data_IF_889857051982
#
_entry.id   IF_889857051982
#
_cell.length_a   1.000
_cell.length_b   1.000
_cell.length_c   1.000
_cell.angle_alpha   90.00
_cell.angle_beta   90.00
_cell.angle_gamma   90.00
#
_symmetry.space_group_name_H-M   'P 1'
#
loop_
_entity.id
_entity.type
_entity.pdbx_description
1 polymer ?
#
# COMPACT_ATOMS: atom_id res chain seq x y z
N UNK A 1 -15.08 24.13 10.87
CA UNK A 1 -13.47 23.08 10.42
C UNK A 1 -13.22 21.46 10.52
N UNK A 2 -12.97 20.54 9.42
CA UNK A 2 -13.18 19.25 10.44
C UNK A 2 -12.04 19.08 10.65
N UNK A 3 -11.63 18.08 11.95
CA UNK A 3 -10.25 17.52 13.28
C UNK A 3 -9.40 17.46 12.25
N UNK A 4 -8.24 17.81 12.64
CA UNK A 4 -6.63 17.59 11.78
C UNK A 4 -6.39 16.37 12.98
N UNK A 5 -6.27 14.94 12.34
CA UNK A 5 -5.34 14.06 13.08
C UNK A 5 -4.19 14.03 12.62
N UNK A 6 -3.46 13.41 13.24
CA UNK A 6 -1.89 13.30 13.29
C UNK A 6 -1.40 11.75 14.09
N UNK A 7 -1.11 11.00 12.79
CA UNK A 7 -0.74 9.58 13.51
C UNK A 7 0.68 9.68 12.91
N UNK A 8 1.02 8.14 13.60
CA UNK A 8 2.69 7.56 13.57
C UNK A 8 2.73 6.17 13.81
N UNK A 9 3.88 5.50 13.49
CA UNK A 9 3.58 4.22 13.47
C UNK A 9 3.16 3.64 14.99
N UNK A 10 2.92 4.27 16.13
CA UNK A 10 2.78 4.39 17.68
C UNK A 10 1.46 5.11 18.02
N UNK A 11 0.50 4.01 18.74
CA UNK A 11 -0.68 4.56 19.14
C UNK A 11 -1.48 4.12 18.35
N UNK A 12 -3.13 4.56 18.63
CA UNK A 12 -4.50 3.84 17.85
C UNK A 12 -4.88 4.69 16.47
N UNK A 13 -3.71 4.36 15.70
CA UNK A 13 -3.66 5.20 14.33
C UNK A 13 -2.59 4.71 13.48
N UNK A 14 -2.08 4.00 14.07
CA UNK A 14 -0.94 3.41 13.20
C UNK A 14 -1.51 2.36 12.03
N UNK A 15 -2.85 1.97 12.37
CA UNK A 15 -3.17 1.27 11.06
C UNK A 15 -3.95 1.97 10.01
N UNK A 16 -3.48 3.78 10.11
CA UNK A 16 -3.67 4.59 8.90
C UNK A 16 -1.88 4.04 7.98
N UNK A 17 -0.91 3.31 7.99
CA UNK A 17 -0.48 3.66 7.75
C UNK A 17 -0.52 2.96 6.70
N UNK A 18 0.35 2.34 5.58
CA UNK A 18 0.32 1.75 4.73
C UNK A 18 1.33 0.32 4.69
N UNK A 19 2.21 0.59 5.26
CA UNK A 19 2.93 -0.63 5.86
C UNK A 19 2.23 -1.54 7.41
N UNK A 20 0.73 -0.90 7.90
CA UNK A 20 0.37 -1.61 9.00
C UNK A 20 0.03 -3.28 8.62
N UNK A 21 -0.14 -4.41 9.44
CA UNK A 21 -0.26 -5.57 9.01
C UNK A 21 -1.51 -5.96 9.08
N UNK A 22 -2.16 -5.21 7.84
CA UNK A 22 -2.99 -5.14 7.47
C UNK A 22 -3.00 -5.93 6.35
N UNK A 23 -3.49 -7.20 5.86
CA UNK A 23 -3.65 -7.84 4.77
C UNK A 23 -5.01 -7.05 3.74
N UNK A 24 -4.60 -6.68 2.43
CA UNK A 24 -5.15 -6.17 1.35
C UNK A 24 -5.41 -7.43 0.34
N UNK A 25 -7.22 -7.62 -0.14
CA UNK A 25 -7.14 -8.61 -0.86
C UNK A 25 -7.61 -7.64 -2.62
N UNK A 26 -6.39 -7.51 -3.14
CA UNK A 26 -6.62 -7.55 -4.69
C UNK A 26 -6.97 -7.72 -6.15
N UNK A 27 -7.68 -7.94 -7.01
CA UNK A 27 -7.97 -9.12 -8.09
C UNK A 27 -7.75 -10.38 -7.55
N UNK A 28 -8.31 -11.32 -6.77
CA UNK A 28 -8.16 -12.20 -5.90
C UNK A 28 -6.72 -12.55 -5.35
N UNK A 29 -5.79 -11.73 -5.61
CA UNK A 29 -4.69 -11.81 -5.10
C UNK A 29 -4.81 -11.30 -3.79
N UNK A 30 -3.93 -11.88 -2.36
CA UNK A 30 -3.64 -11.03 -1.22
C UNK A 30 -2.25 -10.67 -1.08
N UNK A 31 -2.22 -9.74 -0.27
CA UNK A 31 -1.20 -8.90 -0.07
C UNK A 31 -0.78 -9.20 1.80
N UNK A 32 0.28 -9.13 2.07
CA UNK A 32 0.32 -9.41 3.06
C UNK A 32 0.05 -7.55 4.05
N UNK A 33 0.42 -6.58 3.18
CA UNK A 33 0.11 -5.12 3.67
C UNK A 33 -0.04 -4.04 2.24
N UNK A 34 -0.76 -3.20 2.58
CA UNK A 34 -1.16 -2.66 1.23
C UNK A 34 0.62 -1.78 0.73
N UNK A 35 1.57 -1.85 1.41
CA UNK A 35 2.80 -1.13 1.18
C UNK A 35 3.26 -2.70 -0.20
N UNK A 36 3.02 -3.27 0.06
CA UNK A 36 3.60 -4.87 -0.87
C UNK A 36 2.63 -4.48 -2.02
N UNK A 37 1.54 -4.24 -2.01
CA UNK A 37 0.83 -4.01 -3.15
C UNK A 37 1.24 -2.73 -4.06
N UNK A 38 1.32 -1.72 -2.92
CA UNK A 38 1.56 -0.51 -3.82
C UNK A 38 2.59 -0.63 -4.45
N UNK A 39 3.66 -1.08 -4.11
CA UNK A 39 5.19 -1.43 -4.48
C UNK A 39 4.60 -2.82 -5.75
N UNK A 40 4.27 -3.91 -5.40
CA UNK A 40 4.22 -4.70 -7.00
C UNK A 40 3.46 -4.11 -7.56
N UNK A 41 2.85 -2.82 -7.53
CA UNK A 41 1.50 -2.37 -8.62
C UNK A 41 2.93 -1.55 -9.82
N UNK A 42 4.09 -1.15 -9.07
CA UNK A 42 5.22 -1.16 -10.25
C UNK A 42 4.99 -1.64 -11.20
N UNK A 43 5.73 -3.44 -11.10
CA UNK A 43 5.69 -4.17 -12.05
C UNK A 43 4.76 -5.00 -12.69
N UNK A 44 3.78 -3.73 -13.02
CA UNK A 44 2.35 -4.72 -14.14
C UNK A 44 2.68 -5.13 -15.15
N UNK A 45 3.35 -4.67 -15.95
CA UNK A 45 4.36 -6.02 -16.79
C UNK A 45 4.69 -6.90 -16.80
N UNK A 46 5.48 -7.32 -15.28
CA UNK A 46 6.23 -8.03 -14.73
C UNK A 46 5.75 -8.84 -13.51
N UNK A 47 4.72 -9.78 -14.07
CA UNK A 47 4.18 -10.63 -12.81
C UNK A 47 5.30 -11.48 -11.87
N UNK A 48 6.14 -12.14 -12.68
CA UNK A 48 7.36 -12.02 -11.62
C UNK A 48 7.64 -11.22 -10.79
N UNK A 49 8.03 -10.52 -10.83
CA UNK A 49 8.40 -9.39 -10.41
C UNK A 49 7.56 -8.53 -9.16
N UNK A 50 6.36 -8.49 -9.41
CA UNK A 50 5.39 -8.51 -8.62
C UNK A 50 5.01 -9.42 -7.53
N UNK A 51 5.54 -10.62 -8.15
CA UNK A 51 4.90 -11.88 -6.97
C UNK A 51 6.09 -11.57 -6.07
N UNK A 52 7.46 -11.23 -6.45
CA UNK A 52 8.77 -11.38 -5.64
C UNK A 52 8.18 -10.24 -4.41
N UNK A 53 7.57 -9.16 -4.87
CA UNK A 53 7.39 -8.35 -4.17
C UNK A 53 6.16 -8.64 -2.79
N UNK A 54 5.08 -9.40 -3.42
CA UNK A 54 4.08 -9.90 -2.91
C UNK A 54 4.52 -10.87 -1.64
N UNK A 55 5.59 -11.93 -1.95
CA UNK A 55 6.18 -12.98 -0.86
C UNK A 55 7.27 -12.38 -0.20
N UNK A 56 7.16 -10.92 -0.25
CA UNK A 56 8.20 -10.45 0.52
C UNK A 56 8.60 -10.83 2.38
N UNK A 57 8.17 -11.47 3.25
CA UNK A 57 8.32 -12.12 4.20
C UNK A 57 8.47 -10.60 5.32
N UNK A 58 9.21 -9.67 5.06
CA UNK A 58 9.80 -8.68 5.91
C UNK A 58 9.09 -7.69 5.21
N UNK A 59 7.88 -6.45 5.62
CA UNK A 59 7.72 -5.32 5.52
C UNK A 59 8.27 -4.35 5.00
N UNK A 60 9.90 -4.39 6.09
CA UNK A 60 11.09 -3.54 5.82
C UNK A 60 11.85 -3.44 4.01
N UNK A 61 11.65 -4.88 3.69
CA UNK A 61 12.49 -5.35 2.85
C UNK A 61 12.05 -4.93 1.94
N UNK A 62 10.72 -5.00 1.61
CA UNK A 62 9.87 -4.38 0.61
C UNK A 62 10.13 -3.56 0.07
N UNK A 63 10.84 -1.93 -0.21
CA UNK A 63 11.24 -1.06 -0.93
C UNK A 63 12.48 -1.01 -0.92
N UNK A 64 13.25 -1.93 -0.40
CA UNK A 64 14.78 -1.77 -0.54
C UNK A 64 14.41 -3.21 -2.31
N UNK A 65 14.06 -4.02 -1.82
CA UNK A 65 13.64 -5.32 -3.31
C UNK A 65 13.30 -4.34 -4.06
N UNK A 66 12.18 -3.14 -4.16
CA UNK A 66 11.59 -2.56 -5.59
C UNK A 66 12.32 -1.33 -5.74
N UNK A 67 13.20 -1.21 -4.63
CA UNK A 67 14.24 -0.42 -5.41
C UNK A 67 15.48 -0.82 -6.60
N UNK A 68 15.55 -2.39 -5.92
CA UNK A 68 17.00 -2.90 -6.34
C UNK A 68 16.21 -3.25 -7.90
N UNK A 69 14.83 -3.72 -8.39
CA UNK A 69 13.85 -3.73 -9.50
C UNK A 69 13.91 -2.52 -10.22
N UNK A 70 14.07 -1.49 -9.81
CA UNK A 70 13.77 -0.31 -10.26
C UNK A 70 14.06 0.28 -11.99
N UNK A 71 14.76 -0.55 -12.59
CA UNK A 71 14.90 -0.65 -13.70
C UNK A 71 13.51 -1.59 -15.09
N UNK A 72 12.78 -1.92 -14.17
CA UNK A 72 11.68 -2.65 -14.72
C UNK A 72 10.07 -2.00 -14.08
N UNK A 73 10.28 -0.78 -13.19
CA UNK A 73 9.19 -0.13 -13.29
C UNK A 73 8.61 0.53 -15.04
N UNK A 74 7.22 0.45 -14.46
CA UNK A 74 6.59 0.97 -15.48
C UNK A 74 7.00 2.37 -15.47
N UNK A 75 6.92 2.89 -17.07
CA UNK A 75 7.43 4.32 -17.32
C UNK A 75 6.29 5.23 -16.63
N UNK A 76 4.98 4.94 -16.29
CA UNK A 76 3.89 6.20 -15.97
C UNK A 76 4.08 5.71 -14.67
N UNK A 77 4.92 5.16 -13.76
CA UNK A 77 4.73 4.94 -12.42
C UNK A 77 4.45 6.33 -11.91
N UNK A 78 5.34 7.55 -11.45
CA UNK A 78 4.72 8.54 -11.39
C UNK A 78 3.30 9.29 -11.37
N UNK A 79 2.97 8.76 -12.38
CA UNK A 79 1.59 9.36 -12.78
C UNK A 79 0.45 8.13 -12.19
N UNK A 80 0.35 7.31 -12.28
CA UNK A 80 -0.51 6.28 -11.77
C UNK A 80 -0.14 5.71 -9.87
N UNK A 81 0.96 6.21 -9.54
CA UNK A 81 1.27 5.98 -7.96
C UNK A 81 -0.20 6.96 -7.24
N UNK A 82 -0.68 8.12 -7.59
CA UNK A 82 -1.55 8.58 -6.65
C UNK A 82 -2.63 7.84 -7.08
N UNK A 83 -3.14 7.30 -7.90
CA UNK A 83 -4.56 6.36 -8.26
C UNK A 83 -4.42 5.63 -8.21
N UNK A 84 -3.41 5.03 -7.70
CA UNK A 84 -3.19 3.30 -6.69
C UNK A 84 -3.60 3.57 -5.55
N UNK A 85 -2.86 5.18 -4.65
CA UNK A 85 -3.17 5.33 -3.27
C UNK A 85 -4.19 5.49 -3.23
N UNK A 86 -5.23 6.15 -4.57
CA UNK A 86 -6.66 6.16 -3.76
C UNK A 86 -7.43 4.94 -4.19
N UNK A 87 -7.11 4.39 -4.41
CA UNK A 87 -7.96 3.20 -4.38
C UNK A 87 -7.88 2.17 -3.48
N UNK A 88 -6.23 2.24 -2.84
CA UNK A 88 -5.74 1.48 -1.88
C UNK A 88 -6.73 1.90 -0.29
N UNK A 89 -7.26 3.28 -0.30
CA UNK A 89 -7.83 4.08 0.80
C UNK A 89 -9.06 3.80 0.67
N UNK A 90 -9.47 3.20 -0.97
CA UNK A 90 -11.04 2.77 -0.84
C UNK A 90 -11.47 1.40 0.21
N UNK A 91 -10.43 0.45 -0.31
CA UNK A 91 -10.12 -0.51 0.70
C UNK A 91 -10.36 -0.27 1.76
N UNK A 92 -9.39 0.61 2.77
CA UNK A 92 -9.77 0.95 4.11
C UNK A 92 -10.73 1.25 4.77
N UNK A 93 -11.44 1.94 3.81
CA UNK A 93 -12.80 2.28 4.18
C UNK A 93 -13.61 1.21 4.90
N UNK A 94 -13.57 -0.34 4.63
CA UNK A 94 -13.92 -0.69 5.28
C UNK A 94 -13.73 -1.76 6.61
N UNK A 95 -12.07 -1.08 7.30
CA UNK A 95 -12.02 -1.53 8.71
C UNK A 95 -12.32 -0.76 9.60
N UNK A 96 -12.88 -1.35 10.68
CA UNK A 96 -14.03 -0.62 12.03
C UNK A 96 -12.96 0.49 12.65
N UNK A 97 -11.59 0.59 12.74
CA UNK A 97 -10.66 1.98 13.32
C UNK A 97 -10.64 3.06 11.76
N UNK A 98 -10.87 2.64 10.74
CA UNK A 98 -11.50 3.89 9.50
C UNK A 98 -12.92 4.46 9.36
N UNK A 99 -14.23 3.97 9.91
CA UNK A 99 -15.32 3.81 10.28
C UNK A 99 -15.83 5.17 10.83
N UNK A 100 -14.66 5.39 12.01
CA UNK A 100 -14.77 6.58 13.02
C UNK A 100 -13.91 7.85 12.46
N UNK A 101 -13.06 7.75 11.85
CA UNK A 101 -12.38 8.92 11.00
C UNK A 101 -12.97 9.17 9.87
N UNK A 102 -13.53 9.88 9.25
CA UNK A 102 -13.68 10.60 8.27
C UNK A 102 -12.54 11.35 7.75
N UNK A 103 -11.92 10.61 6.50
CA UNK A 103 -10.58 11.14 5.82
C UNK A 103 -10.95 11.49 4.44
N UNK A 104 -11.38 13.04 4.99
CA UNK A 104 -11.65 13.38 3.71
C UNK A 104 -10.29 13.53 2.27
N UNK A 105 -10.71 13.02 1.54
CA UNK A 105 -10.11 12.94 0.26
C UNK A 105 -10.03 14.84 -0.67
#
# INVERSE_FOLDING_TARGET
MAPVFKFNSFGDFAGFLYHSPHSVVYEEDRYPTALHLFEARKFLYRPDLADRIRQCERVEEVTALSQELREFVQRDWSNVALSTVSNLFSFFSFLPVFRTARVLA
#
